data_IF_305844748800
#
_entry.id   IF_305844748800
#
_cell.length_a   1.000
_cell.length_b   1.000
_cell.length_c   1.000
_cell.angle_alpha   90.00
_cell.angle_beta   90.00
_cell.angle_gamma   90.00
#
_symmetry.space_group_name_H-M   'P 1'
#
loop_
_entity.id
_entity.type
_entity.pdbx_description
1 polymer ?
#
# COMPACT_ATOMS: atom_id res chain seq x y z
N UNK A 1 -20.25 16.21 32.53
CA UNK A 1 -19.76 14.70 32.58
C UNK A 1 -18.22 14.91 32.69
N UNK A 2 -17.27 14.42 33.01
CA UNK A 2 -16.08 14.81 33.03
C UNK A 2 -15.26 13.53 32.59
N UNK A 3 -14.56 14.10 31.48
CA UNK A 3 -13.16 12.90 31.14
C UNK A 3 -11.82 12.91 31.72
N UNK A 4 -11.81 11.88 31.96
CA UNK A 4 -10.26 12.07 32.58
C UNK A 4 -9.35 10.91 31.73
N UNK A 5 -7.75 11.42 31.31
CA UNK A 5 -6.89 11.27 30.62
C UNK A 5 -5.85 11.31 31.33
N UNK A 6 -4.82 10.58 30.98
CA UNK A 6 -3.63 10.30 31.77
C UNK A 6 -2.44 10.78 30.41
N UNK A 7 -2.43 11.11 29.07
CA UNK A 7 -1.78 11.96 28.25
C UNK A 7 -2.27 13.16 27.98
N UNK A 8 -1.29 14.57 28.09
CA UNK A 8 -2.12 15.65 27.97
C UNK A 8 -2.57 15.60 26.14
N UNK A 9 -1.75 15.33 25.54
CA UNK A 9 -1.95 15.54 23.92
C UNK A 9 -3.56 14.92 23.43
N UNK A 10 -3.89 13.85 24.26
CA UNK A 10 -4.88 12.70 23.80
C UNK A 10 -5.97 14.15 24.43
N UNK A 11 -6.04 14.70 25.88
CA UNK A 11 -6.68 15.60 26.05
C UNK A 11 -7.21 16.60 25.02
N UNK A 12 -5.90 17.34 24.66
CA UNK A 12 -5.59 18.50 24.03
C UNK A 12 -6.55 18.45 22.84
N UNK A 13 -6.37 17.23 22.51
CA UNK A 13 -7.06 16.81 20.54
C UNK A 13 -8.55 16.98 20.87
N UNK A 14 -8.94 16.61 21.80
CA UNK A 14 -10.55 16.10 22.04
C UNK A 14 -11.04 17.61 22.51
N UNK A 15 -10.25 18.21 23.07
CA UNK A 15 -10.83 19.87 23.81
C UNK A 15 -10.62 20.82 22.39
N UNK A 16 -9.61 20.82 21.65
CA UNK A 16 -9.24 21.57 20.40
C UNK A 16 -10.66 20.69 19.28
N UNK A 17 -10.85 19.54 18.84
CA UNK A 17 -12.52 19.21 17.81
C UNK A 17 -13.11 19.32 18.86
N UNK A 18 -13.93 19.84 20.16
CA UNK A 18 -15.00 20.49 20.44
C UNK A 18 -14.98 22.06 20.54
N UNK A 19 -13.74 22.82 20.73
CA UNK A 19 -13.69 24.41 20.70
C UNK A 19 -13.94 24.38 19.21
N UNK A 20 -13.56 23.59 18.32
CA UNK A 20 -13.66 24.28 16.39
C UNK A 20 -15.10 23.99 16.05
N UNK A 21 -16.36 23.18 16.88
CA UNK A 21 -16.67 22.98 16.87
C UNK A 21 -18.20 24.33 18.04
N UNK A 22 -17.83 25.54 17.93
CA UNK A 22 -18.53 26.33 18.65
C UNK A 22 -19.39 25.55 20.53
N UNK A 23 -18.43 24.71 20.95
CA UNK A 23 -18.66 23.96 22.16
C UNK A 23 -17.76 24.78 23.31
N UNK A 24 -18.29 24.97 24.78
CA UNK A 24 -18.08 25.19 25.55
C UNK A 24 -17.55 23.89 26.69
N UNK A 25 -16.12 23.82 26.64
CA UNK A 25 -15.72 22.67 27.34
C UNK A 25 -14.09 23.20 28.37
N UNK A 26 -13.95 22.97 29.60
CA UNK A 26 -13.58 22.92 31.19
C UNK A 26 -12.63 21.79 30.66
N UNK A 27 -11.22 22.71 30.92
CA UNK A 27 -9.47 22.17 30.86
C UNK A 27 -9.18 22.10 32.41
N UNK A 28 -9.10 20.98 32.66
CA UNK A 28 -7.89 21.41 33.94
C UNK A 28 -6.88 20.14 34.36
N UNK A 29 -5.79 20.70 34.63
CA UNK A 29 -4.74 19.33 34.91
C UNK A 29 -4.65 19.32 36.43
N UNK A 30 -4.65 17.94 36.79
CA UNK A 30 -4.49 17.57 38.25
C UNK A 30 -3.06 16.52 38.39
N UNK A 31 -3.13 16.34 39.77
CA UNK A 31 -2.12 15.42 40.14
C UNK A 31 -2.57 14.50 41.06
N UNK A 32 -2.61 13.35 40.70
CA UNK A 32 -3.48 12.31 41.63
C UNK A 32 -2.38 10.65 41.59
N UNK A 33 -2.27 10.52 42.49
CA UNK A 33 -1.13 8.97 42.89
C UNK A 33 0.44 9.60 42.74
N UNK A 34 0.42 10.58 42.18
CA UNK A 34 2.18 11.05 41.97
C UNK A 34 2.00 11.42 39.93
N UNK A 35 0.44 11.08 39.66
CA UNK A 35 1.00 10.54 38.17
C UNK A 35 -0.24 12.23 37.64
N UNK A 36 -0.03 12.83 36.70
CA UNK A 36 -0.87 14.15 35.99
C UNK A 36 -2.11 13.61 35.43
N UNK A 37 -2.84 13.99 35.40
CA UNK A 37 -4.96 13.63 35.58
C UNK A 37 -4.84 14.99 34.35
N UNK A 38 -5.75 14.75 33.09
CA UNK A 38 -5.79 15.76 32.50
C UNK A 38 -7.72 15.33 32.33
N UNK A 39 -8.58 16.51 32.80
CA UNK A 39 -9.66 16.48 32.93
C UNK A 39 -10.79 17.35 31.92
N UNK A 40 -11.12 16.39 31.31
CA UNK A 40 -11.98 17.56 30.78
C UNK A 40 -13.90 17.66 30.78
N UNK A 41 -14.32 18.19 31.72
CA UNK A 41 -15.43 18.59 32.16
C UNK A 41 -16.47 19.29 30.76
N UNK A 42 -17.82 18.34 30.72
CA UNK A 42 -18.77 18.49 29.12
C UNK A 42 -20.09 18.88 29.97
N UNK A 43 -20.34 20.14 29.76
CA UNK A 43 -21.81 20.95 30.47
C UNK A 43 -22.79 19.87 29.16
N UNK A 44 -23.71 19.15 29.83
CA UNK A 44 -24.79 18.04 28.94
C UNK A 44 -25.63 18.79 28.40
N UNK A 45 -25.94 20.07 29.40
CA UNK A 45 -26.67 20.93 28.43
C UNK A 45 -26.47 21.90 27.48
N UNK A 46 -25.31 21.57 27.20
CA UNK A 46 -24.68 22.18 25.97
C UNK A 46 -24.11 21.95 24.79
N UNK A 47 -24.24 20.28 25.25
CA UNK A 47 -23.33 19.63 24.21
C UNK A 47 -24.13 17.89 24.12
N UNK A 48 -24.94 17.89 22.93
CA UNK A 48 -25.53 16.22 23.24
C UNK A 48 -24.59 15.05 23.54
N UNK A 49 -25.23 14.09 23.84
CA UNK A 49 -24.42 12.68 23.96
C UNK A 49 -24.07 12.34 23.07
N UNK A 50 -25.15 12.67 21.81
CA UNK A 50 -24.15 12.33 20.16
C UNK A 50 -23.14 13.23 19.96
N UNK A 51 -23.07 14.40 19.97
CA UNK A 51 -21.92 14.90 19.63
C UNK A 51 -20.72 14.55 20.74
N UNK A 52 -21.21 14.14 21.51
CA UNK A 52 -19.56 13.74 22.62
C UNK A 52 -19.18 12.33 21.98
N UNK A 53 -20.27 11.13 21.45
CA UNK A 53 -20.01 9.85 20.32
C UNK A 53 -18.77 10.68 19.53
N UNK A 54 -19.63 11.29 18.88
CA UNK A 54 -18.96 11.55 17.39
C UNK A 54 -17.32 12.18 18.00
N UNK A 55 -17.77 13.20 18.20
CA UNK A 55 -16.01 13.83 19.37
C UNK A 55 -15.30 12.21 19.59
N UNK A 56 -15.44 11.53 20.43
CA UNK A 56 -14.67 10.38 20.84
C UNK A 56 -14.42 9.17 19.58
N UNK A 57 -15.34 9.06 18.72
CA UNK A 57 -15.16 7.91 17.25
C UNK A 57 -14.31 9.14 16.37
N UNK A 58 -14.40 10.07 15.94
CA UNK A 58 -13.46 10.86 15.36
C UNK A 58 -12.03 10.98 15.91
N UNK A 59 -11.57 11.48 17.19
CA UNK A 59 -10.42 11.19 18.30
C UNK A 59 -9.96 9.91 18.16
N UNK A 60 -10.83 8.72 17.99
CA UNK A 60 -9.92 7.43 18.10
C UNK A 60 -9.78 7.19 16.48
N UNK A 61 -10.60 7.56 15.58
CA UNK A 61 -10.04 7.02 14.32
C UNK A 61 -8.66 7.52 13.65
N UNK A 62 -8.84 9.27 14.20
CA UNK A 62 -7.92 10.07 13.29
C UNK A 62 -6.46 9.90 14.68
N UNK A 63 -6.57 9.89 15.93
CA UNK A 63 -5.16 9.86 16.52
C UNK A 63 -5.09 8.67 16.76
N UNK A 64 -6.21 7.47 17.78
CA UNK A 64 -5.73 6.81 18.46
C UNK A 64 -5.31 5.74 17.64
N UNK A 65 -6.21 5.29 17.01
CA UNK A 65 -5.87 4.28 15.68
C UNK A 65 -4.47 4.51 15.23
N UNK A 66 -3.71 5.74 15.06
CA UNK A 66 -2.59 5.57 14.27
C UNK A 66 -1.35 5.34 15.23
N UNK A 67 -1.79 6.03 16.59
CA UNK A 67 -0.82 5.94 17.72
C UNK A 67 -0.95 4.30 17.71
N UNK A 68 -1.66 3.53 18.07
CA UNK A 68 -2.13 1.93 18.83
C UNK A 68 -1.01 0.87 17.49
N UNK A 69 -1.20 1.61 16.16
CA UNK A 69 -0.59 1.23 15.01
C UNK A 69 0.52 1.42 15.29
N UNK A 70 1.37 2.28 15.51
CA UNK A 70 3.31 2.53 15.89
C UNK A 70 3.77 1.26 17.14
N UNK A 71 2.41 1.85 18.08
CA UNK A 71 2.78 0.88 19.41
C UNK A 71 2.94 -0.43 18.98
N UNK A 72 1.96 -0.90 18.42
CA UNK A 72 1.74 -2.90 17.98
C UNK A 72 2.85 -2.93 17.26
N UNK A 73 3.43 -2.43 15.94
CA UNK A 73 4.74 -2.13 15.42
C UNK A 73 5.81 -2.53 16.36
N UNK A 74 6.03 -1.63 17.27
CA UNK A 74 7.01 -1.28 17.95
C UNK A 74 7.49 -2.64 18.79
N UNK A 75 5.89 -2.81 19.75
CA UNK A 75 5.98 -3.67 21.02
C UNK A 75 5.83 -5.28 20.62
N UNK A 76 5.08 -4.98 19.66
CA UNK A 76 4.84 -6.83 19.36
C UNK A 76 4.97 -7.26 18.04
N UNK A 77 6.05 -6.44 17.06
CA UNK A 77 6.89 -6.77 15.77
C UNK A 77 7.91 -6.35 15.87
N UNK A 78 8.63 -5.03 16.91
CA UNK A 78 9.96 -4.67 16.57
C UNK A 78 10.41 -4.36 15.86
N UNK A 79 9.11 -3.83 15.18
CA UNK A 79 10.14 -2.67 14.12
C UNK A 79 10.22 -1.43 14.63
N UNK A 80 11.77 -0.94 14.65
CA UNK A 80 12.55 0.19 14.99
C UNK A 80 12.71 1.51 14.39
N UNK A 81 12.69 1.00 13.13
CA UNK A 81 13.26 1.75 12.33
C UNK A 81 11.89 3.35 12.00
N UNK A 82 11.57 4.29 11.84
CA UNK A 82 10.35 5.25 12.16
C UNK A 82 9.87 5.22 10.44
N UNK A 83 10.79 5.64 9.88
CA UNK A 83 10.60 4.85 8.42
C UNK A 83 9.85 3.57 7.65
N UNK A 84 10.59 2.66 8.00
CA UNK A 84 9.62 1.54 8.12
C UNK A 84 7.80 1.30 8.76
N UNK A 85 8.20 2.03 10.19
CA UNK A 85 6.78 2.29 10.78
C UNK A 85 5.59 2.75 9.92
N UNK A 86 6.49 3.98 9.36
CA UNK A 86 5.14 5.18 8.46
C UNK A 86 4.74 4.26 7.27
N UNK A 87 5.79 3.48 6.72
CA UNK A 87 5.39 2.83 5.40
C UNK A 87 4.57 2.16 5.95
N UNK A 88 4.26 1.07 6.97
CA UNK A 88 3.13 0.35 6.92
C UNK A 88 2.01 1.31 7.52
N UNK A 89 2.31 2.18 8.06
CA UNK A 89 0.93 2.51 8.90
C UNK A 89 0.27 3.22 7.32
N UNK A 90 1.12 3.86 6.44
CA UNK A 90 0.52 3.99 5.31
C UNK A 90 -0.69 2.93 4.43
N UNK A 91 -0.27 1.82 4.28
CA UNK A 91 -1.05 0.97 4.20
C UNK A 91 -1.57 0.43 5.22
N UNK A 92 -1.86 0.29 6.44
CA UNK A 92 -3.12 0.73 7.17
C UNK A 92 -4.10 1.14 7.42
N UNK A 93 -3.72 2.63 6.86
CA UNK A 93 -4.50 4.03 6.36
C UNK A 93 -5.27 3.41 5.66
N UNK A 94 -4.76 3.13 4.51
CA UNK A 94 -5.28 2.87 2.99
C UNK A 94 -6.29 1.65 3.10
N UNK A 95 -5.96 0.85 4.16
CA UNK A 95 -7.20 -0.40 4.18
C UNK A 95 -7.95 0.03 5.02
N UNK A 96 -8.03 1.11 6.25
CA UNK A 96 -9.25 1.66 6.62
C UNK A 96 -10.26 2.74 5.47
N UNK A 97 -9.31 3.50 4.97
CA UNK A 97 -10.11 4.01 3.68
C UNK A 97 -11.04 3.72 2.78
N UNK A 98 -10.41 2.09 2.51
CA UNK A 98 -10.73 1.57 1.20
C UNK A 98 -10.28 1.58 0.16
N UNK A 99 -9.00 2.17 0.19
CA UNK A 99 -8.25 2.37 -0.58
C UNK A 99 -7.38 1.22 -1.10
N UNK A 100 -7.55 -0.50 -0.47
CA UNK A 100 -7.22 -1.35 -0.62
C UNK A 100 -7.80 -2.53 -0.43
N UNK A 101 -9.35 -2.75 -0.89
CA UNK A 101 -10.59 -3.71 -0.97
C UNK A 101 -9.28 -5.44 -1.19
N UNK A 102 -8.44 -5.00 -1.88
CA UNK A 102 -8.03 -6.50 -1.91
C UNK A 102 -7.10 -7.28 -0.63
N UNK A 103 -6.81 -6.06 0.28
CA UNK A 103 -6.62 -6.50 1.50
C UNK A 103 -7.62 -6.99 3.01
N UNK A 104 -8.55 -6.05 2.63
CA UNK A 104 -9.29 -6.04 3.53
C UNK A 104 -10.26 -7.26 2.69
N UNK A 105 -10.71 -7.56 1.79
CA UNK A 105 -11.55 -8.89 1.44
C UNK A 105 -10.74 -9.88 2.47
N UNK A 106 -9.71 -10.87 2.80
CA UNK A 106 -9.20 -11.15 2.90
C UNK A 106 -9.50 -11.54 4.31
N UNK A 107 -9.76 -10.13 5.46
CA UNK A 107 -9.66 -10.37 6.93
C UNK A 107 -11.21 -10.06 7.10
N UNK A 108 -12.22 -9.71 5.90
CA UNK A 108 -13.60 -9.52 6.41
C UNK A 108 -13.95 -7.93 6.37
N UNK A 109 -13.30 -6.74 6.38
CA UNK A 109 -13.35 -5.33 6.75
C UNK A 109 -14.12 -5.32 8.16
N UNK A 110 -14.02 -3.95 8.67
CA UNK A 110 -15.04 -3.84 10.03
C UNK A 110 -15.49 -2.41 9.72
N UNK A 111 -16.91 -2.21 10.61
CA UNK A 111 -17.15 -1.10 11.00
C UNK A 111 -16.59 -0.45 11.90
N UNK A 112 -15.44 0.56 11.69
CA UNK A 112 -14.94 0.69 12.99
C UNK A 112 -15.81 1.75 13.82
N UNK A 113 -16.48 2.84 13.30
CA UNK A 113 -17.77 3.67 13.77
C UNK A 113 -18.39 3.04 14.50
N UNK A 114 -18.89 1.86 13.89
CA UNK A 114 -20.09 1.26 14.70
C UNK A 114 -19.52 0.49 16.39
N UNK A 115 -17.87 0.37 16.07
CA UNK A 115 -17.65 -0.53 16.91
C UNK A 115 -17.22 0.49 18.08
N UNK A 116 -16.64 1.70 17.42
CA UNK A 116 -16.34 2.29 18.54
C UNK A 116 -17.61 2.95 19.17
N UNK A 117 -18.49 3.03 18.31
CA UNK A 117 -19.57 3.83 18.92
C UNK A 117 -20.62 3.33 20.23
N UNK A 118 -20.44 1.75 19.49
CA UNK A 118 -21.12 0.90 20.33
C UNK A 118 -20.53 0.89 22.19
N UNK A 119 -18.81 0.98 22.32
CA UNK A 119 -18.26 0.77 23.22
C UNK A 119 -18.39 2.10 23.74
N UNK A 120 -18.73 3.38 23.44
CA UNK A 120 -18.39 4.37 23.92
C UNK A 120 -20.04 4.83 24.85
N UNK A 121 -21.34 4.49 23.72
CA UNK A 121 -23.03 4.42 24.35
C UNK A 121 -23.35 3.93 25.69
N UNK A 122 -22.61 2.73 25.81
CA UNK A 122 -22.76 1.76 27.10
C UNK A 122 -21.96 2.66 27.97
N UNK A 123 -20.98 3.35 28.05
CA UNK A 123 -19.92 4.05 29.22
C UNK A 123 -20.66 5.27 29.61
N UNK A 124 -21.26 5.59 28.27
CA UNK A 124 -22.09 7.27 28.81
C UNK A 124 -22.97 7.10 29.21
N UNK A 125 -24.28 5.96 29.32
CA UNK A 125 -25.46 6.29 29.97
C UNK A 125 -25.46 5.48 31.39
N UNK A 126 -24.10 5.34 32.09
CA UNK A 126 -23.33 4.24 33.47
C UNK A 126 -23.29 5.35 34.04
N UNK A 127 -22.54 6.69 33.88
CA UNK A 127 -21.30 7.11 34.50
C UNK A 127 -21.29 8.94 34.03
N UNK A 128 -20.82 9.33 35.05
CA UNK A 128 -20.93 10.95 35.23
C UNK A 128 -19.56 10.96 34.80
N UNK A 129 -18.61 10.18 35.21
CA UNK A 129 -17.15 10.25 35.02
C UNK A 129 -16.59 9.40 34.50
N UNK A 130 -15.66 9.92 33.01
CA UNK A 130 -14.91 8.44 32.02
C UNK A 130 -13.50 8.70 32.06
N UNK A 131 -12.84 7.73 32.45
CA UNK A 131 -11.73 7.22 32.21
C UNK A 131 -11.11 6.64 30.88
N UNK A 132 -10.59 7.29 29.91
CA UNK A 132 -10.11 7.38 28.40
C UNK A 132 -9.49 5.61 28.40
N UNK A 133 -8.32 5.95 29.53
CA UNK A 133 -7.92 4.75 29.68
C UNK A 133 -8.23 3.27 29.71
N UNK A 134 -9.69 3.74 30.69
CA UNK A 134 -10.64 2.18 31.20
C UNK A 134 -11.48 2.09 29.80
N UNK A 135 -11.98 3.09 29.01
CA UNK A 135 -12.73 2.77 27.70
C UNK A 135 -11.94 2.45 26.59
N UNK A 136 -10.53 2.68 26.95
CA UNK A 136 -9.17 1.50 25.55
C UNK A 136 -9.18 0.23 26.05
N UNK A 137 -8.84 -0.15 27.34
CA UNK A 137 -8.15 -1.29 27.86
C UNK A 137 -9.45 -2.15 27.84
N UNK A 138 -10.62 -1.92 28.32
CA UNK A 138 -11.44 -2.66 29.02
C UNK A 138 -13.43 -3.00 27.54
N UNK A 139 -13.10 -1.82 26.93
CA UNK A 139 -14.64 -1.34 25.95
C UNK A 139 -13.99 -1.48 24.88
N UNK A 140 -12.86 -1.11 24.32
CA UNK A 140 -12.40 -1.32 22.77
C UNK A 140 -10.86 -1.95 22.39
N UNK A 141 -11.35 -3.16 23.70
CA UNK A 141 -10.13 -4.41 23.47
C UNK A 141 -10.73 -5.06 22.10
N UNK A 142 -11.95 -5.46 21.64
CA UNK A 142 -12.15 -6.02 20.30
C UNK A 142 -11.79 -5.37 19.18
N UNK A 143 -11.83 -3.81 19.23
CA UNK A 143 -11.37 -2.86 18.23
C UNK A 143 -9.68 -2.84 18.40
N UNK A 144 -9.42 -3.02 19.36
CA UNK A 144 -7.78 -3.12 19.35
C UNK A 144 -7.34 -4.51 18.48
N UNK A 145 -7.95 -5.19 19.51
CA UNK A 145 -7.64 -7.06 18.52
C UNK A 145 -7.78 -6.79 16.82
N UNK A 146 -8.58 -6.33 16.60
CA UNK A 146 -8.91 -5.81 14.88
C UNK A 146 -7.57 -5.16 14.60
N UNK A 147 -7.20 -4.19 15.12
CA UNK A 147 -5.79 -3.15 14.82
C UNK A 147 -4.87 -4.31 14.73
N UNK A 148 -4.76 -5.03 15.40
CA UNK A 148 -3.60 -5.91 15.15
C UNK A 148 -3.55 -6.51 14.10
N UNK A 149 -4.95 -7.41 13.88
CA UNK A 149 -5.46 -8.39 12.35
C UNK A 149 -4.63 -7.44 11.22
N UNK A 150 -5.13 -6.17 10.91
CA UNK A 150 -4.52 -5.32 10.33
C UNK A 150 -3.30 -4.74 9.99
N UNK A 151 -2.61 -4.88 11.02
CA UNK A 151 -1.33 -4.09 11.20
C UNK A 151 -0.12 -5.81 11.00
N UNK A 152 -0.75 -7.10 10.87
CA UNK A 152 -0.40 -8.10 10.24
C UNK A 152 -0.34 -8.18 8.79
N UNK A 153 -1.75 -8.41 8.47
CA UNK A 153 -1.12 -8.89 6.57
C UNK A 153 -1.15 -6.89 6.33
N UNK A 154 -0.86 -5.73 7.26
CA UNK A 154 0.13 -4.86 6.21
C UNK A 154 1.60 -4.84 6.21
N UNK A 155 2.04 -5.35 7.76
CA UNK A 155 3.30 -5.98 7.55
C UNK A 155 3.35 -7.50 6.39
N UNK A 156 2.65 -8.34 6.28
CA UNK A 156 2.40 -8.87 4.73
C UNK A 156 2.62 -8.64 3.21
N UNK A 157 1.86 -7.49 3.27
CA UNK A 157 1.91 -6.61 1.88
C UNK A 157 3.24 -5.70 1.94
N UNK A 158 3.44 -5.29 2.93
CA UNK A 158 5.11 -4.45 2.91
C UNK A 158 6.22 -5.72 2.41
N UNK A 159 6.24 -6.61 3.47
CA UNK A 159 7.11 -7.82 3.18
C UNK A 159 7.00 -7.86 1.67
N UNK A 160 6.32 -7.85 1.21
CA UNK A 160 5.75 -8.59 -0.24
C UNK A 160 6.51 -7.51 -0.95
N UNK A 161 5.65 -6.32 -1.03
CA UNK A 161 6.61 -5.34 -1.54
C UNK A 161 7.94 -5.10 -1.93
N UNK A 162 8.51 -5.01 -0.72
CA UNK A 162 10.03 -5.66 -0.76
C UNK A 162 10.76 -6.59 -1.23
N UNK A 163 10.42 -7.45 -1.12
CA UNK A 163 10.81 -8.92 -2.24
C UNK A 163 10.63 -8.27 -2.98
N UNK A 164 9.62 -8.17 -4.09
CA UNK A 164 9.30 -7.66 -5.44
C UNK A 164 10.81 -6.85 -5.80
N UNK A 165 10.68 -5.96 -5.24
CA UNK A 165 11.82 -4.56 -5.29
C UNK A 165 13.36 -5.47 -5.62
N UNK A 166 13.78 -6.19 -4.48
CA UNK A 166 14.62 -7.13 -4.44
C UNK A 166 15.04 -8.36 -5.75
N UNK A 167 13.62 -8.65 -5.99
CA UNK A 167 13.22 -9.50 -7.01
C UNK A 167 13.70 -9.01 -8.16
N UNK A 168 13.02 -7.16 -8.44
CA UNK A 168 13.64 -6.90 -9.98
C UNK A 168 14.93 -5.99 -10.21
N UNK A 169 15.47 -6.07 -8.62
CA UNK A 169 17.23 -5.31 -8.77
C UNK A 169 18.01 -6.74 -9.40
N UNK A 170 17.55 -7.77 -8.51
CA UNK A 170 17.90 -9.03 -9.09
C UNK A 170 18.35 -9.35 -10.46
N UNK A 171 17.07 -9.22 -11.38
CA UNK A 171 16.97 -9.24 -12.65
C UNK A 171 17.70 -8.16 -13.39
N UNK A 172 17.77 -6.91 -13.02
CA UNK A 172 18.98 -5.41 -13.61
C UNK A 172 20.13 -5.64 -13.24
N UNK A 173 20.74 -6.52 -12.17
CA UNK A 173 21.57 -6.89 -12.06
C UNK A 173 22.67 -8.10 -13.34
N UNK A 174 21.41 -9.20 -13.49
CA UNK A 174 21.89 -10.13 -14.52
C UNK A 174 21.45 -9.84 -15.84
N UNK A 175 21.21 -8.36 -15.90
CA UNK A 175 21.64 -7.90 -17.41
C UNK A 175 22.47 -6.90 -17.69
N UNK A 176 23.19 -6.47 -16.68
CA UNK A 176 24.20 -5.88 -16.36
C UNK A 176 25.54 -5.61 -17.09
N UNK A 177 25.99 -7.45 -16.88
CA UNK A 177 27.14 -8.20 -17.57
C UNK A 177 27.02 -8.74 -18.65
N UNK A 178 25.73 -8.42 -19.43
CA UNK A 178 25.54 -9.21 -20.89
C UNK A 178 25.41 -8.49 -22.39
N UNK A 179 26.32 -8.75 -23.14
CA UNK A 179 26.04 -8.82 -24.45
C UNK A 179 24.57 -8.83 -24.94
N UNK A 180 24.15 -8.03 -25.77
CA UNK A 180 23.43 -7.83 -26.35
C UNK A 180 23.05 -9.04 -27.26
N UNK A 181 22.01 -10.56 -27.73
CA UNK A 181 22.16 -10.72 -28.62
C UNK A 181 21.53 -9.78 -29.84
N UNK A 182 20.56 -9.04 -29.88
CA UNK A 182 19.53 -8.45 -30.66
C UNK A 182 19.57 -7.19 -30.03
N UNK A 183 19.62 -6.02 -31.16
CA UNK A 183 19.94 -5.23 -30.60
C UNK A 183 18.42 -4.45 -30.60
N UNK A 184 17.64 -4.54 -31.12
CA UNK A 184 16.19 -4.16 -31.18
C UNK A 184 15.25 -5.58 -31.37
N UNK A 185 14.37 -5.23 -30.90
CA UNK A 185 13.14 -6.44 -30.13
C UNK A 185 12.26 -5.51 -30.08
N UNK A 186 11.20 -5.95 -30.84
CA UNK A 186 9.61 -5.34 -31.02
C UNK A 186 9.01 -6.58 -30.17
N UNK A 187 8.08 -5.93 -29.12
CA UNK A 187 6.83 -6.61 -29.25
C UNK A 187 5.51 -6.09 -29.18
N UNK A 188 4.71 -7.02 -29.60
CA UNK A 188 3.43 -6.66 -29.99
C UNK A 188 2.67 -6.64 -29.26
N UNK A 189 1.83 -6.27 -28.19
CA UNK A 189 1.40 -7.04 -26.95
C UNK A 189 -0.21 -7.09 -26.99
N UNK A 190 -0.97 -8.16 -26.87
CA UNK A 190 -2.70 -8.60 -27.20
C UNK A 190 -2.82 -9.58 -25.89
N UNK A 191 -3.22 -10.36 -26.40
CA UNK A 191 -3.61 -11.63 -25.02
C UNK A 191 -2.33 -12.34 -25.02
N UNK A 192 -1.54 -12.33 -25.45
CA UNK A 192 0.45 -13.11 -25.49
C UNK A 192 1.24 -12.36 -25.95
N UNK A 193 2.73 -11.90 -26.01
CA UNK A 193 3.54 -11.13 -26.27
C UNK A 193 4.01 -11.96 -27.74
N UNK A 194 3.85 -10.99 -28.94
CA UNK A 194 4.87 -11.37 -30.45
C UNK A 194 5.94 -10.96 -30.41
N UNK A 195 6.59 -11.88 -30.63
CA UNK A 195 8.54 -10.73 -30.73
C UNK A 195 8.39 -10.54 -32.28
N UNK A 196 8.88 -9.47 -32.78
CA UNK A 196 9.60 -8.96 -34.27
C UNK A 196 10.75 -9.03 -33.98
N UNK A 197 11.52 -9.09 -34.50
CA UNK A 197 13.15 -8.89 -34.61
C UNK A 197 13.64 -6.81 -35.15
N UNK A 198 14.42 -6.32 -34.96
CA UNK A 198 14.87 -5.24 -36.02
C UNK A 198 14.33 -4.79 -37.45
N UNK A 199 14.25 -5.66 -38.60
CA UNK A 199 13.52 -5.60 -40.06
C UNK A 199 11.87 -6.28 -39.62
N UNK A 200 11.21 -6.49 -38.31
CA UNK A 200 9.57 -6.32 -38.43
C UNK A 200 9.55 -7.79 -38.68
N UNK A 201 10.58 -8.48 -38.62
CA UNK A 201 10.09 -10.12 -38.94
C UNK A 201 9.49 -10.86 -37.45
N UNK A 202 8.73 -11.46 -37.97
CA UNK A 202 8.27 -12.54 -36.85
C UNK A 202 9.17 -13.15 -36.28
N UNK A 203 9.72 -13.69 -35.02
CA UNK A 203 10.52 -14.09 -34.40
C UNK A 203 9.39 -15.25 -34.05
N UNK A 204 10.09 -16.91 -34.24
CA UNK A 204 9.91 -17.90 -34.18
C UNK A 204 9.90 -18.77 -33.02
N UNK A 205 8.76 -19.04 -32.05
CA UNK A 205 9.50 -19.98 -30.75
C UNK A 205 10.25 -21.14 -31.00
N UNK A 206 11.14 -21.19 -31.91
CA UNK A 206 12.02 -21.65 -31.56
C UNK A 206 13.34 -20.88 -32.14
N UNK A 207 13.39 -19.71 -32.92
CA UNK A 207 14.19 -18.78 -32.80
C UNK A 207 14.48 -17.92 -31.15
N UNK A 208 13.46 -17.77 -31.06
CA UNK A 208 13.09 -17.38 -29.09
C UNK A 208 14.31 -18.57 -28.50
N UNK A 209 13.57 -19.51 -28.69
CA UNK A 209 14.41 -20.46 -27.70
C UNK A 209 15.78 -21.04 -28.24
N UNK A 210 16.23 -20.70 -28.78
CA UNK A 210 17.37 -21.18 -29.27
C UNK A 210 18.62 -19.86 -28.50
N UNK A 211 17.96 -18.80 -28.17
CA UNK A 211 18.90 -17.57 -27.71
C UNK A 211 18.21 -17.30 -26.42
N UNK A 212 17.28 -18.13 -25.55
CA UNK A 212 17.80 -17.90 -24.20
C UNK A 212 17.88 -18.86 -23.33
N UNK A 213 18.45 -18.08 -22.49
CA UNK A 213 19.69 -19.11 -21.29
C UNK A 213 18.69 -20.02 -20.30
N UNK A 214 18.62 -21.29 -20.46
CA UNK A 214 17.82 -22.05 -20.07
C UNK A 214 18.47 -22.06 -18.34
N UNK A 215 19.31 -21.84 -17.77
CA UNK A 215 19.51 -21.16 -16.59
C UNK A 215 18.65 -20.28 -15.55
N UNK A 216 18.21 -19.65 -16.37
CA UNK A 216 17.26 -18.36 -15.67
C UNK A 216 15.91 -18.98 -15.27
N UNK A 217 15.44 -20.34 -16.04
CA UNK A 217 14.37 -20.65 -15.24
C UNK A 217 14.50 -21.96 -14.50
N UNK A 218 15.69 -22.07 -14.16
CA UNK A 218 16.23 -23.19 -13.08
C UNK A 218 16.49 -22.64 -11.95
N UNK A 219 16.86 -21.33 -11.99
CA UNK A 219 17.47 -20.58 -10.65
C UNK A 219 16.11 -19.99 -10.22
N UNK A 220 14.95 -19.15 -10.84
CA UNK A 220 13.79 -18.78 -10.32
C UNK A 220 12.31 -19.31 -11.02
N UNK A 221 12.44 -20.29 -10.77
CA UNK A 221 11.01 -21.17 -11.40
C UNK A 221 9.89 -20.30 -10.95
N UNK A 222 9.71 -19.57 -9.76
CA UNK A 222 8.41 -19.17 -9.75
C UNK A 222 7.60 -17.91 -9.97
N UNK A 223 8.95 -16.88 -10.90
CA UNK A 223 8.55 -15.76 -10.15
C UNK A 223 8.88 -15.30 -12.26
N UNK A 224 9.75 -15.95 -12.84
CA UNK A 224 9.94 -15.55 -14.16
C UNK A 224 9.39 -16.17 -14.95
N UNK A 225 8.10 -15.15 -15.58
CA UNK A 225 7.52 -15.33 -16.95
C UNK A 225 8.07 -15.82 -18.13
N UNK A 226 8.32 -17.44 -17.97
CA UNK A 226 8.78 -18.08 -19.02
C UNK A 226 8.59 -17.85 -20.49
N UNK A 227 7.37 -17.12 -20.90
CA UNK A 227 7.43 -16.28 -22.52
C UNK A 227 7.58 -15.13 -22.93
N UNK A 228 7.86 -13.89 -22.48
CA UNK A 228 8.35 -12.61 -22.04
C UNK A 228 9.23 -11.95 -21.47
N UNK A 229 9.45 -12.43 -20.10
CA UNK A 229 10.39 -12.00 -18.94
C UNK A 229 11.73 -13.01 -19.48
N UNK A 230 11.72 -13.72 -19.61
CA UNK A 230 12.72 -14.73 -19.68
C UNK A 230 13.48 -14.55 -20.99
N UNK A 231 12.92 -14.89 -22.07
CA UNK A 231 13.29 -14.28 -23.61
C UNK A 231 14.31 -13.07 -23.45
N UNK A 232 13.51 -11.93 -23.16
CA UNK A 232 14.16 -10.63 -22.75
C UNK A 232 15.45 -10.43 -21.94
N UNK A 233 15.59 -11.36 -21.14
CA UNK A 233 16.53 -11.19 -20.19
C UNK A 233 17.74 -11.65 -20.57
N UNK A 234 17.11 -13.54 -21.47
CA UNK A 234 18.44 -13.89 -22.39
C UNK A 234 19.14 -12.97 -23.60
N UNK A 235 18.23 -12.36 -24.38
CA UNK A 235 18.48 -11.76 -25.27
C UNK A 235 19.34 -10.19 -24.98
N UNK A 236 18.92 -9.79 -23.99
CA UNK A 236 19.36 -8.52 -23.57
C UNK A 236 19.61 -7.58 -24.37
N UNK A 237 18.20 -7.01 -25.19
CA UNK A 237 18.37 -6.28 -25.90
C UNK A 237 18.57 -5.02 -26.02
N UNK A 238 19.18 -4.05 -26.63
CA UNK A 238 20.05 -2.45 -26.07
C UNK A 238 18.27 -1.94 -26.03
N UNK A 239 17.45 -1.92 -26.95
CA UNK A 239 16.38 -1.76 -27.27
C UNK A 239 15.28 -2.46 -27.33
N UNK A 240 13.85 -2.13 -26.28
CA UNK A 240 12.58 -2.75 -26.99
C UNK A 240 11.61 -1.75 -27.19
N UNK A 241 10.38 -2.05 -28.22
CA UNK A 241 9.60 -1.44 -28.37
C UNK A 241 8.39 -1.99 -27.78
N UNK A 242 7.55 -1.86 -27.07
CA UNK A 242 6.35 -2.59 -26.66
C UNK A 242 4.98 -1.79 -26.83
N UNK A 243 4.38 -2.69 -27.86
CA UNK A 243 3.50 -1.72 -28.76
C UNK A 243 2.07 -2.90 -28.15
N UNK A 244 1.22 -1.85 -27.03
CA UNK A 244 0.05 -2.25 -26.70
C UNK A 244 -1.08 -1.37 -26.60
N UNK A 245 -2.48 -1.47 -26.45
CA UNK A 245 -3.41 -0.48 -26.50
C UNK A 245 -3.59 0.19 -24.52
N UNK A 246 -3.55 -0.85 -23.47
CA UNK A 246 -2.97 -0.13 -22.37
C UNK A 246 -1.71 -0.47 -22.04
N UNK A 247 -2.06 0.09 -21.36
CA UNK A 247 -0.28 -0.12 -20.36
C UNK A 247 -0.21 -0.52 -18.84
N UNK A 248 -2.12 -0.60 -18.63
CA UNK A 248 -2.40 -0.80 -17.46
C UNK A 248 -2.45 -2.47 -16.63
N UNK A 249 -1.24 -3.17 -16.86
CA UNK A 249 -0.88 -4.80 -17.01
C UNK A 249 0.51 -4.78 -16.50
N UNK A 250 0.29 -5.84 -15.54
CA UNK A 250 1.19 -6.19 -14.69
C UNK A 250 2.69 -6.48 -15.23
N UNK A 251 2.20 -7.21 -16.32
CA UNK A 251 3.68 -7.83 -17.21
C UNK A 251 4.46 -6.72 -17.73
N UNK A 252 3.83 -5.55 -18.26
CA UNK A 252 4.40 -4.21 -19.17
C UNK A 252 4.81 -3.66 -17.71
N UNK A 253 4.37 -2.96 -16.54
CA UNK A 253 4.50 -2.53 -15.44
C UNK A 253 6.10 -3.04 -15.34
N UNK A 254 5.87 -4.67 -14.64
CA UNK A 254 7.29 -5.40 -14.22
C UNK A 254 8.47 -5.21 -15.23
N UNK A 255 7.92 -5.22 -16.96
CA UNK A 255 9.04 -5.24 -17.62
C UNK A 255 9.33 -3.71 -18.01
N UNK A 256 8.69 -3.03 -17.79
CA UNK A 256 9.14 -1.40 -17.36
C UNK A 256 10.26 -1.50 -16.39
N UNK A 257 9.89 -2.15 -14.80
CA UNK A 257 10.86 -1.93 -13.82
C UNK A 257 12.35 -2.79 -14.56
N UNK A 258 11.90 -3.61 -15.17
CA UNK A 258 13.18 -4.56 -15.43
C UNK A 258 13.93 -3.59 -16.34
N UNK A 259 13.67 -3.25 -17.26
CA UNK A 259 14.52 -2.69 -18.52
C UNK A 259 14.51 -1.16 -18.64
N UNK A 260 14.15 -0.65 -17.44
CA UNK A 260 14.28 1.05 -17.54
C UNK A 260 14.09 1.92 -18.71
N UNK A 261 15.26 2.50 -19.08
CA UNK A 261 15.28 3.49 -20.56
C UNK A 261 15.45 2.79 -21.74
N UNK A 262 15.57 1.48 -21.67
CA UNK A 262 15.30 0.33 -22.86
C UNK A 262 14.41 -0.06 -23.17
N UNK A 263 13.28 -0.03 -22.70
CA UNK A 263 11.48 -0.01 -23.47
C UNK A 263 11.01 1.32 -23.60
N UNK A 264 10.57 1.10 -25.01
CA UNK A 264 9.78 2.03 -25.69
C UNK A 264 7.95 1.67 -25.09
N UNK A 265 7.68 2.43 -24.89
CA UNK A 265 6.01 2.23 -24.99
C UNK A 265 4.91 2.80 -26.42
N UNK A 266 4.18 2.12 -27.41
CA UNK A 266 3.64 2.74 -28.36
C UNK A 266 2.03 2.42 -28.43
N UNK A 267 1.55 2.88 -28.98
CA UNK A 267 0.23 2.20 -29.22
C UNK A 267 0.08 1.25 -30.22
N UNK A 268 -0.67 -0.12 -30.68
CA UNK A 268 -1.04 -1.11 -31.91
C UNK A 268 -0.90 -0.40 -32.97
N UNK A 269 -1.18 0.70 -33.04
CA UNK A 269 -1.72 1.40 -34.11
C UNK A 269 -0.09 2.12 -34.71
N UNK A 270 0.91 2.34 -34.04
CA UNK A 270 2.27 2.72 -34.65
C UNK A 270 2.37 1.20 -35.39
N UNK A 271 2.60 0.43 -34.71
CA UNK A 271 3.29 -0.56 -34.66
C UNK A 271 3.25 -0.82 -36.68
N UNK A 272 1.92 -0.80 -37.03
CA UNK A 272 1.71 -0.67 -38.48
C UNK A 272 2.05 0.01 -39.15
N UNK A 273 2.25 1.21 -39.08
CA UNK A 273 2.08 2.42 -39.61
C UNK A 273 4.03 2.55 -39.67
N UNK A 274 4.99 1.90 -38.39
CA UNK A 274 6.41 1.89 -38.58
C UNK A 274 6.58 0.52 -39.69
N UNK A 275 5.92 -0.08 -39.32
CA UNK A 275 6.66 -1.86 -40.07
C UNK A 275 6.01 -1.44 -41.51
N UNK A 276 4.66 -0.68 -41.91
CA UNK A 276 4.67 0.00 -43.38
C UNK A 276 5.60 0.61 -43.98
N UNK A 277 5.75 1.95 -43.02
CA UNK A 277 6.95 3.22 -43.63
C UNK A 277 8.55 2.01 -43.78
N UNK A 278 8.97 1.42 -42.72
CA UNK A 278 10.20 0.68 -43.05
C UNK A 278 10.23 -0.23 -43.94
N UNK A 279 9.31 -1.01 -44.85
CA UNK A 279 9.50 -2.26 -45.71
C UNK A 279 8.92 -1.37 -47.17
N UNK A 280 8.16 0.07 -47.12
CA UNK A 280 8.42 0.99 -48.02
C UNK A 280 10.02 1.79 -48.24
N UNK A 281 10.67 1.76 -48.00
CA UNK A 281 11.61 2.15 -47.85
C UNK A 281 12.67 1.00 -48.07
N UNK A 282 12.19 -0.09 -47.92
CA UNK A 282 13.58 -1.62 -48.24
C UNK A 282 12.95 -1.65 -49.86
N UNK A 283 11.50 -0.96 -49.86
CA UNK A 283 11.95 -1.59 -51.49
C UNK A 283 12.23 -0.51 -52.76
N UNK A 284 12.22 0.66 -51.74
CA UNK A 284 13.18 1.89 -52.68
C UNK A 284 13.84 1.96 -52.60
N UNK A 285 15.22 1.05 -52.44
CA UNK A 285 16.69 0.90 -52.49
C UNK A 285 16.96 -0.31 -53.29
#
# INVERSE_FOLDING_TARGET
>A
MDFIFKYLDDAVWLHEYFIKNDKEIWFHETIFQNQKQYFLTIDLSTISLENIQDGFIQFIIQKKRNDWVKDILREYFFYKEEEEQNNILEIVIDMFNGDRPELTSIIGGINETEMIRQAISALLEQHDTVSFDSLTKFRLKEYYEQIIVYVELAIDEYKMEQEYQVFIQTLRDYLQNRDAKLDVVRIYFDQYSIFYNEQYQEMTKSEISNLMDRRLLTNHPIYIDSVTIAPLLSIAPKKIYLYADSFDNGLIRTLQNIFEERIFLAKKDQFWQEKNAFLGKAANR
#
